data_IF_753281480124
#
_entry.id   IF_753281480124
#
_cell.length_a   1.000
_cell.length_b   1.000
_cell.length_c   1.000
_cell.angle_alpha   90.00
_cell.angle_beta   90.00
_cell.angle_gamma   90.00
#
_symmetry.space_group_name_H-M   'P 1'
#
loop_
_entity.id
_entity.type
_entity.pdbx_description
1 polymer ?
#
# COMPACT_ATOMS: atom_id res chain seq x y z
N UNK A 1 -10.13 7.86 -12.12
CA UNK A 1 -9.23 6.57 -12.62
C UNK A 1 -8.18 7.13 -11.71
N UNK A 2 -7.76 6.58 -10.97
CA UNK A 2 -6.38 6.78 -10.47
C UNK A 2 -5.36 5.60 -11.11
N UNK A 3 -4.55 6.30 -12.47
CA UNK A 3 -3.80 5.98 -12.97
C UNK A 3 -2.24 5.32 -12.67
N UNK A 4 -2.14 5.84 -11.32
CA UNK A 4 -1.08 5.05 -10.29
C UNK A 4 -1.27 3.67 -10.21
N UNK A 5 -2.40 3.45 -9.74
CA UNK A 5 -2.41 2.57 -9.08
C UNK A 5 -3.86 1.43 -9.52
N UNK A 6 -3.76 0.12 -9.79
CA UNK A 6 -4.20 -0.89 -10.49
C UNK A 6 -5.36 -1.41 -10.00
N UNK A 7 -6.34 -1.56 -9.48
CA UNK A 7 -7.61 -2.62 -9.33
C UNK A 7 -7.76 -4.05 -10.12
N UNK A 8 -7.74 -4.90 -9.16
CA UNK A 8 -8.21 -4.65 -7.98
C UNK A 8 -6.84 -4.26 -6.36
N UNK A 9 -7.58 -3.52 -5.65
CA UNK A 9 -6.32 -3.91 -4.23
C UNK A 9 -6.40 -4.92 -3.43
N UNK A 10 -4.87 -5.64 -3.04
CA UNK A 10 -5.39 -6.67 -2.15
C UNK A 10 -4.80 -6.37 -1.03
N UNK A 11 -4.96 -6.77 -0.34
CA UNK A 11 -4.68 -6.53 1.42
C UNK A 11 -3.64 -7.47 1.80
N UNK A 12 -2.54 -7.25 2.00
CA UNK A 12 -1.37 -8.29 1.75
C UNK A 12 -0.90 -7.92 3.30
N UNK A 13 0.00 -8.74 4.20
CA UNK A 13 0.62 -8.66 5.84
C UNK A 13 1.31 -9.84 5.35
N UNK A 14 2.46 -10.31 4.22
CA UNK A 14 3.50 -11.27 4.81
C UNK A 14 4.48 -11.07 3.33
N UNK A 15 5.29 -11.27 3.57
CA UNK A 15 5.89 -11.36 2.06
C UNK A 15 5.67 -13.08 1.44
N UNK A 16 5.39 -14.05 1.89
CA UNK A 16 5.05 -15.43 2.10
C UNK A 16 3.34 -14.83 0.90
N UNK A 17 2.37 -14.49 1.72
CA UNK A 17 0.96 -14.41 1.18
C UNK A 17 1.83 -13.28 -0.53
N UNK A 18 2.32 -12.72 -0.54
CA UNK A 18 2.50 -11.74 -1.38
C UNK A 18 3.60 -12.83 -2.60
N UNK A 19 3.95 -13.37 -2.62
CA UNK A 19 4.77 -14.69 -3.13
C UNK A 19 3.43 -15.72 -4.13
N UNK A 20 2.85 -15.92 -2.72
CA UNK A 20 1.30 -16.91 -3.42
C UNK A 20 0.67 -15.86 -4.35
N UNK A 21 0.46 -14.77 -3.94
CA UNK A 21 -0.55 -14.01 -5.11
C UNK A 21 0.28 -13.75 -6.46
N UNK A 22 1.34 -13.74 -6.33
CA UNK A 22 2.19 -13.28 -7.77
C UNK A 22 2.39 -14.92 -8.56
N UNK A 23 2.77 -16.19 -7.83
CA UNK A 23 2.50 -17.18 -8.65
C UNK A 23 1.10 -17.73 -9.15
N UNK A 24 0.12 -17.01 -8.95
CA UNK A 24 -1.09 -17.04 -9.30
C UNK A 24 -2.21 -15.93 -9.90
N UNK A 25 -1.21 -14.76 -10.46
CA UNK A 25 -1.70 -14.03 -11.08
C UNK A 25 -0.82 -12.70 -11.92
N UNK A 26 -0.38 -13.28 -12.82
CA UNK A 26 0.15 -12.58 -14.11
C UNK A 26 -0.38 -12.43 -15.39
N UNK A 27 -0.73 -11.56 -15.77
CA UNK A 27 0.29 -10.04 -15.50
C UNK A 27 -0.42 -9.47 -14.14
N UNK A 28 0.85 -8.60 -13.47
CA UNK A 28 0.70 -7.81 -12.58
C UNK A 28 -0.65 -6.65 -12.66
N UNK A 29 -1.92 -6.76 -13.02
CA UNK A 29 -3.00 -5.74 -12.72
C UNK A 29 -3.51 -5.79 -11.56
N UNK A 30 -2.51 -5.51 -10.52
CA UNK A 30 -3.18 -5.41 -9.00
C UNK A 30 -2.60 -4.15 -8.17
N UNK A 31 -2.50 -3.47 -7.32
CA UNK A 31 -2.09 -2.66 -6.42
C UNK A 31 -2.09 -3.90 -4.68
N UNK A 32 -1.32 -3.31 -4.08
CA UNK A 32 -1.01 -4.54 -3.20
C UNK A 32 -0.96 -3.27 -2.00
N UNK A 33 -1.81 -3.58 -0.74
CA UNK A 33 -1.98 -2.72 0.48
C UNK A 33 -2.00 -3.66 1.86
N UNK A 34 -1.21 -2.62 2.91
CA UNK A 34 -0.56 -3.23 3.93
C UNK A 34 -2.59 -3.60 4.78
N UNK A 35 -1.88 -4.41 5.83
CA UNK A 35 -2.96 -4.62 6.54
C UNK A 35 -3.61 -2.81 7.27
N UNK A 36 -4.68 -2.64 8.01
CA UNK A 36 -5.15 -1.31 7.95
C UNK A 36 -4.51 -0.83 9.21
N UNK A 37 -3.59 0.54 9.32
CA UNK A 37 -3.09 1.18 10.38
C UNK A 37 -1.31 0.19 10.86
N UNK A 38 -1.33 -0.65 9.60
CA UNK A 38 -0.03 -1.06 9.78
C UNK A 38 0.92 -0.52 9.73
N UNK A 39 0.85 0.96 9.39
CA UNK A 39 2.71 1.94 9.01
C UNK A 39 2.75 2.12 10.73
N UNK A 40 1.45 2.41 11.56
CA UNK A 40 1.91 2.58 12.83
C UNK A 40 2.02 1.63 13.91
N UNK A 41 1.92 0.62 13.40
CA UNK A 41 1.69 -0.98 14.18
C UNK A 41 3.14 -1.44 13.74
N UNK A 42 3.75 -1.73 12.57
CA UNK A 42 4.63 -2.05 12.68
C UNK A 42 5.97 -1.39 11.65
N UNK A 43 5.54 -0.19 11.40
CA UNK A 43 6.83 0.47 10.86
C UNK A 43 6.74 0.58 9.10
N UNK A 44 7.30 1.29 8.92
CA UNK A 44 8.12 1.25 7.41
C UNK A 44 8.50 0.20 6.90
N UNK A 45 9.49 0.21 7.44
CA UNK A 45 11.14 -0.97 7.52
C UNK A 45 9.94 -2.47 7.53
N UNK A 46 9.28 -2.94 7.82
CA UNK A 46 8.38 -4.00 7.86
C UNK A 46 7.96 -4.02 6.55
N UNK A 47 7.15 -2.92 6.37
CA UNK A 47 6.10 -3.03 4.92
C UNK A 47 7.48 -3.55 3.78
N UNK A 48 8.50 -2.53 3.83
CA UNK A 48 9.94 -2.73 2.38
C UNK A 48 10.24 -3.66 2.52
N UNK A 49 10.14 -4.49 3.68
CA UNK A 49 10.80 -6.06 3.61
C UNK A 49 9.28 -6.80 3.00
N UNK A 50 8.23 -6.97 3.50
CA UNK A 50 7.22 -7.53 2.77
C UNK A 50 7.09 -7.36 1.59
N UNK A 51 7.57 -6.37 0.76
CA UNK A 51 7.30 -5.64 -0.66
C UNK A 51 8.60 -6.59 -1.37
N UNK A 52 9.71 -6.53 -0.94
CA UNK A 52 10.68 -5.86 -1.40
C UNK A 52 11.14 -6.88 -2.60
N UNK A 53 10.78 -8.53 -2.42
CA UNK A 53 10.69 -9.28 -3.41
C UNK A 53 10.46 -9.14 -4.83
N UNK A 54 9.56 -8.13 -5.00
CA UNK A 54 8.44 -7.84 -6.37
C UNK A 54 8.71 -6.48 -6.35
N UNK A 55 8.72 -5.96 -7.46
CA UNK A 55 8.31 -4.27 -8.28
C UNK A 55 6.76 -4.55 -8.32
N UNK A 56 6.09 -4.50 -7.50
CA UNK A 56 5.12 -4.22 -7.42
C UNK A 56 4.25 -2.69 -6.57
N UNK A 57 3.21 -2.26 -7.63
CA UNK A 57 2.63 -0.65 -7.02
C UNK A 57 2.21 -1.67 -5.65
N UNK A 58 2.56 -0.77 -4.54
CA UNK A 58 2.26 -0.74 -3.02
C UNK A 58 1.39 0.37 -2.21
N UNK A 59 1.05 0.10 -1.46
CA UNK A 59 0.10 0.95 -0.09
C UNK A 59 0.42 0.53 1.13
N UNK A 60 0.92 1.45 1.70
CA UNK A 60 1.14 1.57 3.22
C UNK A 60 -0.18 2.53 3.93
N UNK A 61 -0.64 1.29 4.96
CA UNK A 61 -1.42 2.21 5.74
C UNK A 61 -1.03 2.74 6.75
N UNK A 62 -0.69 4.17 6.94
CA UNK A 62 -0.19 5.14 7.84
C UNK A 62 -1.20 5.50 9.02
N UNK A 63 -2.50 4.90 8.89
CA UNK A 63 -3.77 5.70 10.00
C UNK A 63 -4.02 6.43 10.03
N UNK A 64 -3.50 7.44 11.46
CA UNK A 64 -3.89 8.99 11.13
C UNK A 64 -2.27 9.90 11.20
N UNK A 65 -1.15 9.58 11.11
CA UNK A 65 -0.13 10.00 11.68
C UNK A 65 0.40 10.35 9.80
N UNK A 66 0.16 11.56 9.83
CA UNK A 66 0.78 12.65 8.94
C UNK A 66 2.56 12.36 8.42
N UNK A 67 3.03 13.07 9.25
CA UNK A 67 5.05 12.26 9.51
C UNK A 67 4.92 10.94 8.94
N UNK A 68 4.49 10.11 9.34
CA UNK A 68 4.53 8.57 9.07
C UNK A 68 4.19 8.35 7.35
N UNK A 69 2.68 9.29 7.34
CA UNK A 69 2.62 9.20 5.43
C UNK A 69 3.49 9.77 4.76
N UNK A 70 4.17 11.00 5.38
CA UNK A 70 4.87 11.89 4.49
C UNK A 70 6.55 10.64 4.55
N UNK A 71 7.21 10.26 5.73
CA UNK A 71 8.06 9.44 5.54
C UNK A 71 7.75 8.29 4.61
N UNK A 72 6.66 7.63 4.50
CA UNK A 72 6.71 6.34 3.69
C UNK A 72 6.37 6.73 2.23
N UNK A 73 6.16 7.84 1.68
CA UNK A 73 6.55 8.44 0.38
C UNK A 73 7.68 8.81 0.40
N UNK A 74 8.64 9.49 1.51
CA UNK A 74 10.22 10.06 0.89
C UNK A 74 10.68 8.59 0.48
N UNK A 75 10.56 7.65 1.36
CA UNK A 75 11.26 6.55 1.36
C UNK A 75 10.71 5.14 0.38
N UNK A 76 9.92 5.67 -0.58
CA UNK A 76 9.65 5.40 -1.92
C UNK A 76 8.54 4.29 -2.03
N UNK A 77 7.41 4.22 -1.40
CA UNK A 77 6.45 3.75 -0.97
C UNK A 77 5.54 4.09 -1.85
N UNK A 78 4.83 3.43 -3.12
CA UNK A 78 4.06 4.32 -4.15
C UNK A 78 3.00 5.21 -3.80
N UNK A 79 1.94 4.52 -2.47
CA UNK A 79 1.24 5.45 -2.04
C UNK A 79 1.08 5.03 -0.35
N UNK A 80 0.26 6.12 0.25
CA UNK A 80 -0.12 6.02 1.58
C UNK A 80 -1.60 5.89 2.00
N UNK A 81 -2.27 5.56 2.51
CA UNK A 81 -3.26 5.82 3.65
C UNK A 81 -2.94 6.81 4.64
N UNK A 82 -3.72 8.05 4.59
CA UNK A 82 -3.54 9.05 5.75
C UNK A 82 -4.59 9.48 6.05
N UNK A 83 -6.03 9.23 6.76
CA UNK A 83 -7.03 9.66 7.15
C UNK A 83 -7.08 11.24 8.02
N UNK A 84 -6.20 11.58 8.67
CA UNK A 84 -6.12 12.97 9.20
C UNK A 84 -4.37 13.53 8.61
N UNK A 85 -4.36 14.00 7.38
CA UNK A 85 -3.33 14.57 6.60
C UNK A 85 -3.46 16.44 7.12
N UNK A 86 -3.33 16.55 8.18
CA UNK A 86 -2.97 18.10 8.06
C UNK A 86 -2.18 18.81 7.65
N UNK A 87 -0.99 18.04 7.10
CA UNK A 87 0.16 18.93 6.76
C UNK A 87 0.41 19.12 5.32
N UNK A 88 0.79 20.68 4.83
CA UNK A 88 1.16 20.73 3.64
C UNK A 88 1.58 20.03 2.90
N UNK A 89 0.89 18.70 2.18
CA UNK A 89 1.69 17.72 0.80
C UNK A 89 2.21 18.42 0.06
N UNK A 90 3.35 18.04 -0.42
CA UNK A 90 3.93 18.01 -1.73
C UNK A 90 2.76 18.38 -2.81
N UNK A 91 2.53 18.63 -3.82
CA UNK A 91 1.65 18.50 -5.04
C UNK A 91 1.91 17.35 -5.61
N UNK A 92 3.22 17.20 -5.58
CA UNK A 92 3.80 15.91 -6.70
C UNK A 92 3.06 14.93 -5.80
N UNK A 93 2.53 14.44 -4.63
CA UNK A 93 2.38 13.21 -3.46
C UNK A 93 0.45 13.11 -3.51
N UNK A 94 -0.04 14.18 -3.89
CA UNK A 94 -1.26 14.40 -3.79
C UNK A 94 -2.16 13.93 -4.17
N UNK A 95 -1.64 12.88 -5.35
CA UNK A 95 -1.97 11.72 -6.33
C UNK A 95 -1.76 10.36 -5.46
N UNK A 96 -0.96 9.86 -4.73
CA UNK A 96 -0.38 9.14 -3.66
C UNK A 96 -0.63 8.76 -2.32
N UNK A 97 -1.50 9.80 -1.53
CA UNK A 97 -2.47 10.00 -0.60
C UNK A 97 -3.56 9.66 -0.93
N UNK A 98 -3.93 8.23 -0.17
CA UNK A 98 -5.42 8.17 -0.03
C UNK A 98 -6.00 8.65 1.54
N UNK A 99 -6.82 9.54 1.47
CA UNK A 99 -7.71 9.80 2.57
C UNK A 99 -8.55 8.85 3.31
N UNK A 100 -8.97 8.06 2.39
CA UNK A 100 -9.94 7.07 2.87
C UNK A 100 -9.56 5.42 2.37
N UNK A 101 -9.32 4.34 3.19
CA UNK A 101 -8.71 3.01 2.61
C UNK A 101 -9.40 2.94 1.21
N UNK A 102 -8.80 2.20 0.50
CA UNK A 102 -9.50 1.69 -0.71
C UNK A 102 -10.65 0.34 -0.69
N UNK A 103 -11.32 -0.30 -0.84
CA UNK A 103 -12.04 -1.32 -0.71
C UNK A 103 -11.15 -2.70 -1.20
N UNK A 104 -10.81 -3.33 -0.43
CA UNK A 104 -9.81 -4.45 -0.54
C UNK A 104 -10.20 -5.80 -0.25
N UNK A 105 -9.47 -6.41 -1.44
CA UNK A 105 -9.96 -7.97 -0.99
C UNK A 105 -8.36 -8.69 -0.35
N UNK A 106 -9.57 -9.56 0.33
CA UNK A 106 -8.11 -10.38 1.36
C UNK A 106 -7.46 -11.66 0.11
N UNK A 107 -6.40 -12.14 0.36
CA UNK A 107 -5.98 -13.19 -0.11
C UNK A 107 -6.39 -14.54 -1.00
N UNK A 108 -7.53 -14.72 -0.22
CA UNK A 108 -8.30 -15.80 -0.47
C UNK A 108 -9.68 -15.68 -1.21
N UNK A 109 -9.85 -14.33 -1.97
CA UNK A 109 -10.90 -13.78 -2.59
C UNK A 109 -9.79 -13.16 -3.57
N UNK A 110 -8.47 -12.83 -3.46
CA UNK A 110 -8.12 -12.54 -5.13
C UNK A 110 -7.68 -13.66 -5.99
N UNK A 111 -7.58 -15.07 -4.91
CA UNK A 111 -6.55 -16.70 -5.71
C UNK A 111 -8.41 -16.98 -6.20
N UNK A 112 -9.52 -16.61 -6.33
CA UNK A 112 -10.35 -17.45 -6.74
C UNK A 112 -10.93 -17.10 -8.11
#
# INVERSE_FOLDING_TARGET
>A
MFALFPSPFICISSQKALTALIDHTTPYEFTIISPPHAGCSFGIPWWQEVIRPYNVTSILDCGASTALALEALERGIDGVVCRDMRSVLPKEWEKRLFPYRPSTLTLGQALR
#
